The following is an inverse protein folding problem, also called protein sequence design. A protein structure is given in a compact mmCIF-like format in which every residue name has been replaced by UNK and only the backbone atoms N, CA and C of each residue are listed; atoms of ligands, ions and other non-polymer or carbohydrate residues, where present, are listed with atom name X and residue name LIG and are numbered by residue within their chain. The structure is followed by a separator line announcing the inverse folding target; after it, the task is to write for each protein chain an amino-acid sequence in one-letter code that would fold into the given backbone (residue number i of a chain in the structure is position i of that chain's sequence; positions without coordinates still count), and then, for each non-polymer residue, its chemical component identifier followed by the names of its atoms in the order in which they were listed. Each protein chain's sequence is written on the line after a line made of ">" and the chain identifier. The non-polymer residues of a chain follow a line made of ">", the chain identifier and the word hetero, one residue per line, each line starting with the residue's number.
data_IF_480769068360
#
_entry.id   IF_480769068360
#
_cell.length_a   1.000
_cell.length_b   1.000
_cell.length_c   1.000
_cell.angle_alpha   90.00
_cell.angle_beta   90.00
_cell.angle_gamma   90.00
#
_symmetry.space_group_name_H-M   'P 1'
#
loop_
_entity.id
_entity.type
_entity.pdbx_description
1 polymer ?
#
# COMPACT_ATOMS: atom_id res chain seq x y z
N UNK A 1 0.68 -2.77 15.47
CA UNK A 1 0.06 -2.11 14.51
C UNK A 1 1.29 -2.06 13.55
N UNK A 2 1.32 -2.08 12.18
CA UNK A 2 2.06 -1.98 11.25
C UNK A 2 1.94 -1.33 10.15
N UNK A 3 2.83 -0.58 9.97
CA UNK A 3 3.16 0.77 8.46
C UNK A 3 2.66 0.38 7.54
N UNK A 4 1.37 1.05 6.53
CA UNK A 4 1.32 0.94 5.56
C UNK A 4 2.15 1.86 4.27
N UNK A 5 2.97 1.46 4.04
CA UNK A 5 3.92 2.14 3.06
C UNK A 5 3.28 1.55 1.39
N UNK A 6 3.73 2.42 0.23
CA UNK A 6 3.89 2.42 -0.87
C UNK A 6 4.93 3.16 -1.18
N UNK A 7 5.93 1.95 -2.16
CA UNK A 7 7.16 2.42 -2.96
C UNK A 7 7.03 3.07 -4.05
N UNK A 8 7.84 4.11 -3.85
CA UNK A 8 7.61 5.12 -5.34
C UNK A 8 9.26 4.97 -5.47
N UNK A 9 9.70 4.98 -6.79
CA UNK A 9 11.08 4.79 -7.87
C UNK A 9 10.79 6.32 -8.31
N UNK A 10 11.77 7.05 -7.79
CA UNK A 10 11.90 8.00 -9.21
C UNK A 10 13.28 8.56 -9.68
N UNK A 11 13.23 9.24 -10.64
CA UNK A 11 14.86 9.59 -11.10
C UNK A 11 15.04 11.14 -10.49
N UNK A 12 16.82 10.95 -10.04
CA UNK A 12 16.89 12.47 -9.31
C UNK A 12 18.11 13.18 -10.10
N UNK A 13 18.41 13.54 -11.08
CA UNK A 13 19.72 13.39 -11.95
C UNK A 13 20.08 11.93 -12.38
N UNK A 14 21.05 11.55 -12.47
CA UNK A 14 21.85 10.30 -12.64
C UNK A 14 21.20 9.25 -12.01
N UNK A 15 21.16 9.36 -10.74
CA UNK A 15 20.48 8.23 -9.80
C UNK A 15 19.36 7.85 -9.72
N UNK A 16 18.78 6.54 -9.35
CA UNK A 16 17.72 6.31 -8.98
C UNK A 16 17.55 6.17 -7.84
N UNK A 17 15.87 6.83 -6.90
CA UNK A 17 15.91 7.05 -5.83
C UNK A 17 14.86 6.29 -5.18
N UNK A 18 14.12 5.59 -4.28
CA UNK A 18 13.23 5.13 -3.66
C UNK A 18 12.87 5.52 -2.42
N UNK A 19 11.57 6.29 -2.57
CA UNK A 19 10.93 6.48 -1.34
C UNK A 19 9.63 5.71 -0.35
N UNK A 20 9.51 5.64 0.53
CA UNK A 20 8.82 4.76 0.93
C UNK A 20 7.41 5.76 1.91
N UNK A 21 6.44 5.73 1.20
CA UNK A 21 5.47 6.51 1.62
C UNK A 21 4.50 5.94 2.58
N UNK A 22 4.21 6.29 3.78
CA UNK A 22 3.49 5.79 4.07
C UNK A 22 1.89 6.31 4.18
N UNK A 23 0.60 5.44 3.83
CA UNK A 23 -0.20 5.58 3.74
C UNK A 23 -1.59 5.26 4.59
N UNK A 24 -0.91 4.49 5.56
CA UNK A 24 -1.50 4.04 6.64
C UNK A 24 -1.53 3.08 7.74
N UNK A 25 -2.12 2.32 8.67
CA UNK A 25 -1.69 1.35 9.50
C UNK A 25 -2.36 0.41 9.43
N UNK A 26 -2.17 -0.57 9.30
CA UNK A 26 -2.59 -2.13 9.57
C UNK A 26 -2.90 -2.47 10.96
N UNK A 27 -3.85 -2.70 11.24
CA UNK A 27 -3.62 -3.47 13.12
C UNK A 27 -4.73 -4.92 12.76
N UNK A 28 -4.40 -5.97 13.47
CA UNK A 28 -4.79 -6.86 13.90
C UNK A 28 -6.32 -7.32 14.66
N UNK A 29 -7.28 -7.25 14.83
CA UNK A 29 -8.31 -7.90 15.60
C UNK A 29 -8.89 -9.18 15.55
N UNK A 30 -8.42 -10.01 16.53
CA UNK A 30 -9.94 -11.34 16.46
C UNK A 30 -8.19 -11.76 14.72
N UNK A 31 -9.11 -12.75 14.08
CA UNK A 31 -8.76 -13.33 12.73
C UNK A 31 -8.59 -12.51 11.71
N UNK A 32 -9.09 -10.87 11.92
CA UNK A 32 -9.48 -10.04 10.78
C UNK A 32 -8.34 -9.00 10.41
N UNK A 33 -7.51 -8.39 9.56
CA UNK A 33 -6.48 -7.60 9.66
C UNK A 33 -7.61 -5.82 8.71
N UNK A 34 -7.50 -4.82 9.83
CA UNK A 34 -7.97 -4.02 9.51
C UNK A 34 -7.06 -2.84 8.52
N UNK A 35 -7.22 -2.07 7.93
CA UNK A 35 -6.55 -0.65 7.01
C UNK A 35 -6.55 0.22 7.48
N UNK A 36 -6.52 1.61 7.78
CA UNK A 36 -6.63 2.82 8.11
C UNK A 36 -5.48 3.41 7.48
N UNK A 37 -6.38 4.01 6.43
CA UNK A 37 -5.70 5.19 5.64
C UNK A 37 -5.78 6.23 5.96
N UNK A 38 -4.44 6.70 5.29
CA UNK A 38 -4.52 8.78 6.29
C UNK A 38 -4.65 9.55 5.00
N UNK A 39 -5.58 10.40 4.83
CA UNK A 39 -5.53 11.96 4.29
C UNK A 39 -4.75 12.10 3.28
N UNK A 40 -4.50 11.86 2.48
CA UNK A 40 -3.52 12.56 1.21
C UNK A 40 -4.04 13.23 0.34
N UNK A 41 -4.24 14.38 0.46
CA UNK A 41 -4.26 15.58 -0.67
C UNK A 41 -4.46 15.02 -2.23
N UNK A 42 -5.03 15.14 -3.61
CA UNK A 42 -4.85 14.54 -4.86
C UNK A 42 -4.58 13.65 -5.07
N UNK A 43 -4.53 12.37 -4.13
CA UNK A 43 -4.26 11.12 -3.99
C UNK A 43 -5.51 10.03 -4.04
N UNK A 44 -5.45 9.27 -5.16
CA UNK A 44 -6.39 8.54 -5.16
C UNK A 44 -6.14 7.15 -5.02
N UNK A 45 -6.56 6.56 -3.32
CA UNK A 45 -6.25 5.32 -3.32
C UNK A 45 -7.14 4.08 -3.41
N UNK A 46 -7.27 3.57 -4.25
CA UNK A 46 -8.69 2.11 -4.31
C UNK A 46 -8.30 0.99 -3.85
N UNK A 47 -8.97 0.32 -3.07
CA UNK A 47 -9.05 -0.78 -2.13
C UNK A 47 -9.86 -2.03 -3.17
N UNK A 48 -9.11 -3.02 -3.35
CA UNK A 48 -9.56 -4.03 -4.53
C UNK A 48 -9.56 -5.40 -3.42
N UNK A 49 -10.05 -6.50 -4.12
CA UNK A 49 -9.82 -7.40 -3.46
C UNK A 49 -9.39 -8.59 -4.58
N UNK A 50 -8.32 -8.91 -4.29
CA UNK A 50 -7.58 -10.28 -4.92
C UNK A 50 -8.36 -10.86 -5.92
N UNK A 51 -8.40 -10.12 -7.11
CA UNK A 51 -9.33 -12.03 -7.75
C UNK A 51 -8.17 -13.17 -7.45
N UNK A 52 -9.11 -14.14 -6.89
CA UNK A 52 -8.52 -15.22 -6.66
C UNK A 52 -8.19 -15.75 -8.65
N UNK A 53 -6.50 -16.32 -8.09
CA UNK A 53 -6.30 -16.89 -9.79
C UNK A 53 -7.55 -17.95 -9.54
N UNK A 54 -7.57 -18.35 -10.78
CA UNK A 54 -8.00 -19.46 -11.00
C UNK A 54 -6.86 -20.63 -11.60
N UNK A 55 -6.92 -21.36 -10.58
CA UNK A 55 -6.49 -22.57 -10.61
C UNK A 55 -6.32 -23.46 -11.87
N UNK A 56 -5.72 -23.22 -13.10
CA UNK A 56 -5.86 -23.93 -14.29
C UNK A 56 -5.49 -25.22 -13.78
N UNK A 57 -6.74 -26.29 -14.56
CA UNK A 57 -6.11 -27.60 -14.27
C UNK A 57 -5.32 -28.13 -15.41
#
# INVERSE_FOLDING_TARGET
>A
MFDLCVRESYKQGDEEKVSWNKIGILWKKGDKVYAKLFHIPGTLISVFEQKKKEDKP
#
